data_IF_631532714551
#
_entry.id   IF_631532714551
#
_cell.length_a   1.000
_cell.length_b   1.000
_cell.length_c   1.000
_cell.angle_alpha   90.00
_cell.angle_beta   90.00
_cell.angle_gamma   90.00
#
_symmetry.space_group_name_H-M   'P 1'
#
loop_
_entity.id
_entity.type
_entity.pdbx_description
1 polymer ?
#
# COMPACT_ATOMS: atom_id res chain seq x y z
N UNK A 1 -5.37 -5.58 -17.19
CA UNK A 1 -6.65 -6.01 -17.62
C UNK A 1 -7.37 -4.67 -17.30
N UNK A 2 -8.60 -4.82 -17.55
CA UNK A 2 -9.09 -4.00 -16.99
C UNK A 2 -9.93 -3.77 -15.95
N UNK A 3 -10.33 -3.09 -14.87
CA UNK A 3 -10.88 -3.53 -13.51
C UNK A 3 -11.70 -2.78 -13.66
N UNK A 4 -13.21 -2.75 -13.11
CA UNK A 4 -14.02 -1.43 -12.88
C UNK A 4 -14.08 -1.76 -11.00
N UNK A 5 -14.19 -0.38 -10.61
CA UNK A 5 -14.05 -0.53 -9.41
C UNK A 5 -14.30 0.70 -8.52
N UNK A 6 -14.60 0.84 -7.58
CA UNK A 6 -15.35 2.15 -6.56
C UNK A 6 -14.46 2.75 -5.53
N UNK A 7 -14.05 3.82 -4.95
CA UNK A 7 -13.75 4.43 -3.95
C UNK A 7 -14.83 4.23 -2.91
N UNK A 8 -14.13 3.47 -1.86
CA UNK A 8 -14.79 3.27 -0.27
C UNK A 8 -14.17 3.95 0.65
N UNK A 9 -14.80 4.61 1.36
CA UNK A 9 -14.33 4.97 2.51
C UNK A 9 -14.61 3.96 4.02
N UNK A 10 -13.13 4.48 4.68
CA UNK A 10 -13.36 2.79 5.42
C UNK A 10 -13.61 3.85 7.02
N UNK A 11 -14.26 2.90 7.25
CA UNK A 11 -15.57 2.98 8.79
C UNK A 11 -14.25 3.13 9.67
N UNK A 12 -13.50 2.41 9.24
CA UNK A 12 -12.25 2.31 10.56
C UNK A 12 -11.04 1.84 9.74
N UNK A 13 -10.26 3.11 10.24
CA UNK A 13 -9.41 3.26 8.94
C UNK A 13 -8.19 2.59 9.43
N UNK A 14 -7.11 2.47 8.22
CA UNK A 14 -5.78 1.21 8.79
C UNK A 14 -4.32 2.28 8.63
N UNK A 15 -3.83 1.94 9.85
CA UNK A 15 -3.02 2.65 10.29
C UNK A 15 -1.65 1.96 9.91
N UNK A 16 -0.32 2.89 8.92
CA UNK A 16 0.98 1.57 8.56
C UNK A 16 1.82 1.73 9.45
N UNK A 17 2.32 0.52 9.72
CA UNK A 17 2.99 0.62 10.48
C UNK A 17 4.38 -0.24 10.11
N UNK A 18 5.79 0.16 9.98
CA UNK A 18 6.99 0.12 9.71
C UNK A 18 7.64 -0.29 10.80
N UNK A 19 8.08 -1.29 10.77
CA UNK A 19 8.80 -2.40 12.01
C UNK A 19 10.38 -2.44 11.90
N UNK A 20 10.75 -1.52 12.53
CA UNK A 20 12.24 -0.98 13.06
C UNK A 20 12.79 -1.99 14.15
N UNK A 21 13.25 -3.00 13.59
CA UNK A 21 14.24 -4.05 14.37
C UNK A 21 15.61 -3.60 14.34
N UNK A 22 16.39 -3.50 15.52
CA UNK A 22 17.80 -2.81 15.25
C UNK A 22 18.78 -3.81 15.46
N UNK A 23 18.95 -4.23 14.03
CA UNK A 23 19.63 -5.61 13.28
C UNK A 23 20.05 -5.40 11.65
N UNK A 24 19.50 -3.91 11.35
CA UNK A 24 18.99 -4.00 10.17
C UNK A 24 19.69 -2.65 9.20
N UNK A 25 20.72 -2.05 10.10
CA UNK A 25 21.30 -1.27 9.04
C UNK A 25 22.29 0.13 10.36
N UNK A 26 23.22 0.73 10.15
CA UNK A 26 24.42 1.29 11.20
C UNK A 26 24.08 1.11 12.18
N UNK A 27 25.56 1.10 12.96
CA UNK A 27 26.14 1.14 14.26
C UNK A 27 26.14 2.62 14.37
N UNK A 28 25.44 3.33 15.17
CA UNK A 28 25.50 4.48 16.21
C UNK A 28 25.54 4.39 17.38
N UNK A 29 26.77 4.81 18.21
CA UNK A 29 26.93 5.33 19.29
C UNK A 29 25.89 5.98 19.76
N UNK A 30 25.53 5.45 21.55
CA UNK A 30 25.19 6.55 22.63
C UNK A 30 23.71 5.83 22.51
N UNK A 31 23.43 5.11 22.91
CA UNK A 31 22.13 4.46 24.09
C UNK A 31 21.50 3.08 23.80
N UNK A 32 21.38 1.87 23.64
CA UNK A 32 21.08 0.62 23.79
C UNK A 32 19.61 0.71 23.95
N UNK A 33 18.60 0.97 22.92
CA UNK A 33 17.28 1.05 22.89
C UNK A 33 17.00 -0.30 22.29
N UNK A 34 17.55 -1.37 23.00
CA UNK A 34 16.96 -2.41 23.13
C UNK A 34 15.14 -3.15 23.18
N UNK A 35 14.62 -2.51 21.68
CA UNK A 35 12.98 -2.47 21.77
C UNK A 35 13.19 -2.48 19.91
N UNK A 36 11.71 -3.83 19.97
CA UNK A 36 11.00 -3.30 18.55
C UNK A 36 10.75 -1.96 18.62
N UNK A 37 10.82 -1.04 17.56
CA UNK A 37 9.98 -0.22 17.04
C UNK A 37 9.47 -0.21 16.22
N UNK A 38 8.21 0.33 16.04
CA UNK A 38 6.89 0.67 14.89
C UNK A 38 7.16 2.13 14.49
N UNK A 39 7.23 2.28 13.70
CA UNK A 39 6.63 4.08 12.72
C UNK A 39 5.94 3.91 12.09
N UNK A 40 4.86 4.59 12.39
CA UNK A 40 3.22 4.97 11.71
C UNK A 40 3.76 5.91 10.77
N UNK A 41 3.59 5.49 9.57
CA UNK A 41 4.19 5.78 8.34
C UNK A 41 2.84 6.67 7.15
N UNK A 42 1.51 6.38 7.42
CA UNK A 42 0.52 6.59 6.86
C UNK A 42 -0.67 6.01 7.75
N UNK A 43 -1.64 6.48 7.66
CA UNK A 43 -3.18 6.67 7.88
C UNK A 43 -4.24 6.08 6.30
N UNK A 44 -4.55 4.97 6.26
CA UNK A 44 -5.52 4.92 4.94
C UNK A 44 -6.85 5.01 5.40
N UNK A 45 -7.43 5.84 4.83
CA UNK A 45 -9.16 6.12 5.09
C UNK A 45 -9.83 5.81 4.03
N UNK A 46 -9.36 5.77 2.94
CA UNK A 46 -10.04 5.58 1.59
C UNK A 46 -9.47 4.03 0.80
N UNK A 47 -10.02 3.09 0.25
CA UNK A 47 -9.23 2.35 -0.65
C UNK A 47 -10.26 2.39 -2.00
N UNK A 48 -9.48 1.94 -2.96
CA UNK A 48 -9.87 1.49 -4.43
C UNK A 48 -10.20 0.26 -4.85
N UNK A 49 -11.56 -0.52 -4.62
CA UNK A 49 -11.81 -1.29 -4.74
C UNK A 49 -12.34 -1.83 -5.63
N UNK A 50 -11.89 -3.27 -6.43
CA UNK A 50 -12.41 -3.87 -7.64
C UNK A 50 -13.18 -5.40 -7.00
N UNK A 51 -14.01 -5.74 -6.97
CA UNK A 51 -14.94 -6.74 -6.59
C UNK A 51 -15.21 -7.89 -8.02
N UNK A 52 -14.79 -7.56 -9.05
CA UNK A 52 -15.73 -7.84 -9.99
C UNK A 52 -14.13 -8.67 -11.19
N UNK A 53 -14.48 -9.44 -12.01
CA UNK A 53 -13.84 -10.27 -12.64
C UNK A 53 -13.16 -9.25 -13.47
N UNK A 54 -11.42 -9.18 -13.84
CA UNK A 54 -10.77 -8.44 -14.82
C UNK A 54 -11.49 -8.56 -16.59
N UNK A 55 -11.51 -7.62 -17.26
CA UNK A 55 -11.71 -7.56 -18.13
C UNK A 55 -10.64 -7.43 -19.31
N UNK A 56 -10.16 -8.44 -20.07
CA UNK A 56 -9.18 -8.49 -20.93
C UNK A 56 -8.78 -6.82 -21.53
N UNK A 57 -7.60 -6.60 -21.85
CA UNK A 57 -6.94 -5.26 -22.68
C UNK A 57 -8.03 -5.07 -23.62
N UNK A 58 -8.26 -4.45 -23.92
CA UNK A 58 -8.89 -3.50 -25.57
C UNK A 58 -8.19 -2.54 -25.73
N UNK A 59 -7.30 -3.54 -26.89
CA UNK A 59 -6.60 -1.97 -27.75
C UNK A 59 -7.67 -1.39 -28.44
N UNK A 60 -7.91 -0.67 -28.94
CA UNK A 60 -8.77 0.49 -30.05
C UNK A 60 -7.74 0.86 -30.80
N UNK A 61 -7.22 0.02 -31.50
CA UNK A 61 -6.26 0.33 -32.83
C UNK A 61 -7.09 0.50 -34.00
N UNK A 62 -6.78 1.76 -34.50
CA UNK A 62 -7.57 1.86 -35.71
C UNK A 62 -7.13 0.66 -36.62
N UNK A 63 -7.97 0.28 -37.61
CA UNK A 63 -7.88 -0.37 -38.24
C UNK A 63 -7.66 0.38 -39.88
N UNK A 64 -6.40 0.28 -40.14
CA UNK A 64 -5.88 1.02 -41.27
C UNK A 64 -6.69 0.82 -42.04
N UNK A 65 -7.63 1.39 -42.89
CA UNK A 65 -8.59 1.67 -44.14
C UNK A 65 -7.61 2.04 -45.69
#
# INVERSE_FOLDING_TARGET
HILYGKIIHLEKPFAVLVKHTPGDQDCDELGRETGTRYLVTALIKDKILFKTRPKPIITNVPKKV
#
